data_IF_431015343267
#
_entry.id   IF_431015343267
#
_cell.length_a   1.000
_cell.length_b   1.000
_cell.length_c   1.000
_cell.angle_alpha   90.00
_cell.angle_beta   90.00
_cell.angle_gamma   90.00
#
_symmetry.space_group_name_H-M   'P 1'
#
loop_
_entity.id
_entity.type
_entity.pdbx_description
1 polymer ?
#
# COMPACT_ATOMS: atom_id res chain seq x y z
N UNK A 1 92.80 16.09 26.73
CA UNK A 1 92.15 15.90 26.13
C UNK A 1 90.95 15.52 26.31
N UNK A 2 89.76 16.60 26.74
CA UNK A 2 88.59 16.30 27.39
C UNK A 2 87.42 16.78 26.11
N UNK A 3 86.59 15.51 26.04
CA UNK A 3 86.16 15.89 24.76
C UNK A 3 84.26 16.32 25.63
N UNK A 4 83.89 17.71 24.87
CA UNK A 4 82.58 17.96 25.53
C UNK A 4 81.75 17.79 24.67
N UNK A 5 80.36 16.94 24.58
CA UNK A 5 79.56 16.78 24.01
C UNK A 5 78.19 17.70 24.31
N UNK A 6 78.10 18.41 23.02
CA UNK A 6 77.00 19.29 23.31
C UNK A 6 75.72 18.24 23.61
N UNK A 7 74.71 18.33 24.19
CA UNK A 7 73.34 17.35 24.23
C UNK A 7 72.35 18.42 23.67
N UNK A 8 71.92 18.39 22.24
CA UNK A 8 70.68 19.31 22.05
C UNK A 8 69.54 18.53 22.20
N UNK A 9 68.73 19.69 23.11
CA UNK A 9 67.64 18.62 23.90
C UNK A 9 66.58 19.24 22.12
N UNK A 10 66.02 18.43 21.90
CA UNK A 10 64.65 18.75 20.97
C UNK A 10 63.46 18.50 21.48
N UNK A 11 62.94 20.12 21.80
CA UNK A 11 61.50 20.23 22.65
C UNK A 11 60.36 20.17 21.55
N UNK A 12 59.73 19.12 21.45
CA UNK A 12 58.27 19.23 20.92
C UNK A 12 57.45 19.78 21.14
N UNK A 13 56.78 20.85 20.29
CA UNK A 13 55.81 20.75 20.64
C UNK A 13 54.71 20.33 20.49
N UNK A 14 54.01 20.39 21.43
CA UNK A 14 52.25 19.25 21.23
C UNK A 14 51.36 20.66 20.98
N UNK A 15 51.22 20.55 19.54
CA UNK A 15 49.80 21.20 19.53
C UNK A 15 48.94 20.26 19.33
N UNK A 16 48.15 21.09 20.66
CA UNK A 16 46.55 20.45 21.38
C UNK A 16 45.65 21.03 20.18
N UNK A 17 45.40 20.71 19.15
CA UNK A 17 44.11 20.94 18.40
C UNK A 17 42.86 20.52 18.49
N UNK A 18 41.99 21.76 19.22
CA UNK A 18 40.87 21.65 19.71
C UNK A 18 39.79 20.81 18.21
N UNK A 19 39.67 19.35 18.65
CA UNK A 19 39.03 18.49 17.91
C UNK A 19 37.37 19.44 17.98
N UNK A 20 36.43 19.70 16.81
CA UNK A 20 35.04 20.15 16.88
C UNK A 20 34.59 18.82 16.40
N UNK A 21 34.41 18.02 17.69
CA UNK A 21 33.21 17.11 17.51
C UNK A 21 31.84 17.77 16.49
N UNK A 22 31.74 16.89 15.40
CA UNK A 22 30.79 17.29 14.60
C UNK A 22 29.18 17.80 15.99
N UNK A 23 28.78 18.70 15.82
CA UNK A 23 27.67 18.78 16.31
C UNK A 23 26.37 17.42 15.82
N UNK A 24 25.40 16.80 16.69
CA UNK A 24 24.84 15.86 16.44
C UNK A 24 23.75 16.29 15.75
N UNK A 25 23.88 16.08 14.52
CA UNK A 25 22.44 16.25 13.59
C UNK A 25 21.62 15.98 13.73
N UNK A 26 21.11 17.45 14.12
CA UNK A 26 19.10 17.60 14.11
C UNK A 26 18.50 16.80 12.89
N UNK A 27 18.16 15.86 12.79
CA UNK A 27 17.52 15.37 11.67
C UNK A 27 16.72 16.30 10.87
N UNK A 28 16.94 17.32 10.22
CA UNK A 28 16.26 18.62 9.70
C UNK A 28 14.66 17.94 9.26
N UNK A 29 13.75 17.43 9.56
CA UNK A 29 12.36 17.74 9.02
C UNK A 29 12.12 18.16 7.91
N UNK A 30 12.04 17.54 6.46
CA UNK A 30 11.47 18.37 5.58
C UNK A 30 10.11 17.95 5.32
N UNK A 31 9.47 19.21 4.45
CA UNK A 31 7.96 19.06 3.87
C UNK A 31 7.79 18.40 3.06
N UNK A 32 9.05 18.20 1.99
CA UNK A 32 8.98 17.41 0.53
C UNK A 32 8.79 16.05 0.65
N UNK A 33 7.56 15.76 0.05
CA UNK A 33 6.67 14.55 -0.41
C UNK A 33 7.83 13.42 -0.80
N UNK A 34 8.03 12.47 -0.60
CA UNK A 34 8.08 11.42 -1.14
C UNK A 34 7.61 10.15 -1.85
N UNK A 35 6.76 10.04 -2.98
CA UNK A 35 6.26 9.51 -4.00
C UNK A 35 6.40 7.62 -3.42
N UNK A 36 7.84 7.59 -3.48
CA UNK A 36 8.17 6.16 -3.46
C UNK A 36 8.39 5.65 -1.99
N UNK A 37 8.24 6.62 -1.06
CA UNK A 37 8.87 6.08 0.47
C UNK A 37 8.14 6.30 1.16
N UNK A 38 7.21 7.37 1.03
CA UNK A 38 6.11 7.92 2.32
C UNK A 38 4.66 7.23 1.29
N UNK A 39 4.07 6.62 3.30
CA UNK A 39 2.64 6.67 3.25
C UNK A 39 1.88 7.55 2.46
N UNK A 40 1.60 7.68 1.46
CA UNK A 40 0.28 8.98 1.10
C UNK A 40 -0.81 8.72 1.23
N UNK A 41 -1.88 9.29 1.75
CA UNK A 41 -3.10 8.98 1.68
C UNK A 41 -4.28 10.23 1.44
N UNK A 42 -5.00 10.21 0.19
CA UNK A 42 -5.93 10.91 -0.15
C UNK A 42 -7.33 11.17 0.17
N UNK A 43 -7.51 10.78 1.77
CA UNK A 43 -9.19 11.18 2.19
C UNK A 43 -9.66 10.35 2.33
N UNK A 44 -8.43 8.62 2.69
CA UNK A 44 -8.77 7.12 2.85
C UNK A 44 -9.10 6.60 1.84
N UNK A 45 -9.29 7.47 0.24
CA UNK A 45 -9.82 6.57 -0.70
C UNK A 45 -8.90 6.02 -1.76
N UNK A 46 -7.72 6.88 -1.57
CA UNK A 46 -6.11 6.67 -2.42
C UNK A 46 -5.36 6.33 -0.94
N UNK A 47 -4.45 5.55 -1.31
CA UNK A 47 -3.77 5.20 -0.47
C UNK A 47 -2.32 4.49 -0.83
N UNK A 48 -1.19 4.83 -0.90
CA UNK A 48 0.35 4.38 -2.04
C UNK A 48 1.18 4.28 -0.53
N UNK A 49 2.14 3.29 -1.08
CA UNK A 49 3.14 2.66 -0.47
C UNK A 49 2.57 1.79 0.86
N UNK A 50 1.78 1.55 1.41
CA UNK A 50 0.69 1.34 2.70
C UNK A 50 1.72 0.38 3.36
N UNK A 51 2.15 -0.79 2.59
CA UNK A 51 3.32 -1.96 2.74
C UNK A 51 4.67 -1.44 3.89
N UNK A 52 5.06 -0.20 3.48
CA UNK A 52 5.98 0.84 4.43
C UNK A 52 5.63 0.80 5.40
N UNK A 53 4.32 0.85 5.93
CA UNK A 53 3.73 1.02 7.31
C UNK A 53 3.93 -0.35 8.09
N UNK A 54 3.70 -1.57 7.16
CA UNK A 54 3.75 -2.64 7.46
C UNK A 54 5.38 -3.28 8.37
N UNK A 55 6.07 -2.83 7.45
CA UNK A 55 7.43 -2.77 6.87
C UNK A 55 7.95 -2.65 9.06
N UNK A 56 7.99 -0.59 8.40
CA UNK A 56 8.06 0.00 10.06
C UNK A 56 7.54 -0.78 11.39
N UNK A 57 6.26 -1.40 11.07
CA UNK A 57 5.70 -2.59 12.67
C UNK A 57 6.54 -3.76 12.60
N UNK A 58 7.21 -4.16 11.59
CA UNK A 58 7.58 -5.27 11.42
C UNK A 58 8.88 -4.95 12.27
N UNK A 59 9.93 -4.40 11.20
CA UNK A 59 11.05 -3.93 11.48
C UNK A 59 11.63 -3.28 13.09
N UNK A 60 11.05 -2.60 14.05
CA UNK A 60 10.83 -1.96 15.28
C UNK A 60 11.85 -1.58 14.96
N UNK A 61 12.15 -0.49 13.82
CA UNK A 61 13.40 0.28 14.00
C UNK A 61 13.01 1.00 12.69
N UNK A 62 14.13 2.44 12.26
CA UNK A 62 14.34 3.55 11.89
C UNK A 62 13.15 4.59 11.75
N UNK A 63 12.71 4.62 10.70
CA UNK A 63 11.74 6.38 10.65
C UNK A 63 10.63 6.04 9.34
N UNK A 64 9.36 6.16 9.58
CA UNK A 64 8.07 5.86 8.36
C UNK A 64 7.00 7.33 8.26
N UNK A 65 7.00 8.08 7.74
CA UNK A 65 6.11 9.04 7.17
C UNK A 65 4.61 8.99 6.95
N UNK A 66 3.95 8.97 7.44
CA UNK A 66 2.31 9.48 6.52
C UNK A 66 1.73 10.35 6.42
N UNK A 67 1.83 10.56 4.98
CA UNK A 67 0.82 12.34 4.50
C UNK A 67 -0.62 12.06 4.35
N UNK A 68 -0.83 13.13 5.00
CA UNK A 68 -2.71 13.11 4.91
C UNK A 68 -2.93 13.93 4.02
N UNK A 69 -3.41 14.28 2.46
CA UNK A 69 -4.18 15.34 2.20
C UNK A 69 -5.10 16.29 2.69
N UNK A 70 -5.56 17.34 2.81
CA UNK A 70 -6.64 18.09 3.36
C UNK A 70 -7.52 18.15 2.15
N UNK A 71 -8.94 18.18 2.29
CA UNK A 71 -10.07 18.19 1.27
C UNK A 71 -9.64 19.20 0.13
N UNK A 72 -8.48 19.87 0.71
CA UNK A 72 -8.31 21.60 -0.18
C UNK A 72 -6.71 20.76 -0.67
N UNK A 73 -6.34 19.75 -0.32
CA UNK A 73 -5.00 19.13 -0.92
C UNK A 73 -3.81 19.95 -0.21
N UNK A 74 -3.73 20.19 0.94
CA UNK A 74 -2.48 20.79 1.80
C UNK A 74 -2.02 18.98 2.11
N UNK A 75 -0.86 18.94 2.75
CA UNK A 75 -0.10 17.64 3.05
C UNK A 75 -0.37 18.31 4.78
N UNK A 76 -0.71 17.24 5.86
CA UNK A 76 -0.20 16.97 6.67
C UNK A 76 0.74 15.92 6.97
N UNK A 77 2.03 16.40 7.76
CA UNK A 77 3.05 15.26 8.11
C UNK A 77 2.90 14.73 9.38
N UNK A 78 2.76 13.29 9.62
CA UNK A 78 3.23 11.95 10.23
C UNK A 78 4.31 11.34 10.48
N UNK A 79 5.46 12.08 10.86
CA UNK A 79 6.89 11.36 11.11
C UNK A 79 6.66 10.61 12.17
N UNK A 80 6.92 9.18 11.82
CA UNK A 80 7.55 8.18 12.64
C UNK A 80 8.43 7.53 13.12
N UNK A 81 8.89 7.87 14.38
CA UNK A 81 10.71 7.27 14.73
C UNK A 81 10.34 6.19 15.64
N UNK A 82 11.23 5.13 15.74
CA UNK A 82 11.24 4.09 16.96
C UNK A 82 11.98 4.85 17.95
N UNK A 83 12.64 4.92 19.08
CA UNK A 83 13.20 5.56 19.74
C UNK A 83 13.14 4.45 21.30
N UNK A 84 14.16 4.65 21.86
CA UNK A 84 14.57 3.59 23.13
C UNK A 84 13.30 3.93 24.12
N UNK A 85 12.05 4.58 24.06
CA UNK A 85 11.52 5.33 24.71
C UNK A 85 10.05 4.89 24.01
N UNK A 86 9.83 4.37 22.50
CA UNK A 86 8.84 3.87 22.21
C UNK A 86 8.89 4.57 20.80
N UNK A 87 8.25 4.80 19.94
CA UNK A 87 7.22 5.46 18.88
C UNK A 87 7.32 7.00 19.22
N UNK A 88 7.99 7.96 18.59
CA UNK A 88 8.14 9.28 18.58
C UNK A 88 7.07 9.67 17.48
N UNK A 89 6.01 10.34 17.67
CA UNK A 89 5.47 10.77 16.66
C UNK A 89 5.73 12.43 16.51
N UNK A 90 6.04 12.84 15.46
CA UNK A 90 5.52 14.14 15.07
C UNK A 90 4.41 14.53 14.04
N UNK A 91 3.39 15.03 14.71
CA UNK A 91 2.54 15.80 13.59
C UNK A 91 2.62 17.00 13.23
N UNK A 92 2.77 17.52 12.14
CA UNK A 92 3.14 18.70 11.48
C UNK A 92 1.74 19.24 10.88
N UNK A 93 1.46 20.17 10.47
CA UNK A 93 0.13 20.67 9.74
C UNK A 93 0.51 22.07 9.12
N UNK A 94 2.12 22.64 9.50
CA UNK A 94 2.36 23.70 9.38
C UNK A 94 2.00 24.03 7.55
N UNK A 95 2.15 22.97 6.47
CA UNK A 95 1.59 22.99 5.12
C UNK A 95 0.65 23.16 5.24
N UNK A 96 -0.72 23.17 6.09
CA UNK A 96 -2.08 23.55 5.79
C UNK A 96 -2.41 25.16 5.88
N UNK A 97 -2.94 25.33 4.78
CA UNK A 97 -3.17 26.90 4.64
C UNK A 97 -4.54 27.26 5.26
N UNK A 98 -5.19 26.40 5.49
CA UNK A 98 -6.72 26.51 6.27
C UNK A 98 -6.78 26.77 7.82
N UNK A 99 -5.61 25.37 8.10
CA UNK A 99 -5.71 25.27 9.58
C UNK A 99 -4.69 26.23 10.73
N UNK A 100 -4.76 26.66 11.50
CA UNK A 100 -3.59 27.22 12.43
C UNK A 100 -2.13 25.58 12.38
N UNK A 101 -1.46 26.83 11.85
CA UNK A 101 -0.02 26.01 11.70
C UNK A 101 0.70 26.12 13.30
N UNK A 102 1.20 24.25 13.04
CA UNK A 102 1.38 23.70 14.51
C UNK A 102 2.02 22.40 14.20
N UNK A 103 3.07 22.30 15.43
CA UNK A 103 3.77 21.25 15.05
C UNK A 103 4.05 20.36 16.64
N UNK A 104 3.57 19.08 16.46
CA UNK A 104 3.36 18.88 18.45
C UNK A 104 3.53 16.76 18.21
N UNK A 105 4.98 16.89 18.95
CA UNK A 105 4.87 15.36 19.32
C UNK A 105 4.46 14.89 20.70
N UNK A 106 4.23 13.59 20.08
CA UNK A 106 3.76 12.48 20.97
C UNK A 106 4.60 11.57 21.10
N UNK A 107 4.52 10.66 22.35
CA UNK A 107 5.59 9.09 22.19
C UNK A 107 4.66 8.43 22.90
N UNK A 108 4.35 7.49 22.09
CA UNK A 108 3.81 6.53 22.22
C UNK A 108 4.27 5.15 22.27
N UNK A 109 3.62 3.95 22.84
CA UNK A 109 4.78 2.37 22.90
C UNK A 109 4.08 1.53 21.57
N UNK A 110 2.98 1.51 21.06
CA UNK A 110 3.31 0.81 19.62
C UNK A 110 2.39 1.27 18.96
N UNK A 111 2.58 0.77 17.51
CA UNK A 111 1.45 0.90 16.35
C UNK A 111 0.96 -0.07 16.22
N UNK A 112 0.02 -0.01 16.35
CA UNK A 112 -1.13 -1.41 15.86
C UNK A 112 -1.67 -1.35 14.83
N UNK A 113 -1.65 -2.30 13.78
CA UNK A 113 -2.43 -2.48 12.56
C UNK A 113 -3.62 -3.77 13.27
N UNK A 114 -4.96 -3.03 12.79
CA UNK A 114 -6.75 -4.10 12.97
C UNK A 114 -6.92 -3.80 11.39
N UNK A 115 -7.46 -5.10 11.18
CA UNK A 115 -8.10 -5.12 9.70
C UNK A 115 -9.50 -5.98 10.08
N UNK A 116 -10.58 -5.71 9.83
CA UNK A 116 -11.99 -6.09 10.27
C UNK A 116 -12.43 -6.28 9.09
N UNK A 117 -14.00 -7.15 8.34
CA UNK A 117 -14.23 -7.00 7.68
C UNK A 117 -15.14 -5.75 6.95
N UNK A 118 -14.50 -4.20 7.24
CA UNK A 118 -15.02 -3.38 6.58
C UNK A 118 -14.09 -2.08 7.12
N UNK A 119 -12.80 -2.35 7.58
CA UNK A 119 -11.85 -1.15 7.97
C UNK A 119 -10.62 -1.81 7.98
N UNK A 120 -9.61 -1.05 7.62
CA UNK A 120 -7.92 -1.21 8.20
C UNK A 120 -8.07 -0.15 8.50
N UNK A 121 -7.09 0.06 9.82
CA UNK A 121 -6.66 0.53 10.70
C UNK A 121 -5.29 0.75 11.02
N UNK A 122 -4.38 1.50 11.40
CA UNK A 122 -3.59 1.87 11.98
C UNK A 122 -3.40 3.30 13.28
N UNK A 123 -3.08 2.72 14.34
CA UNK A 123 -3.46 3.02 15.68
C UNK A 123 -1.99 2.69 16.57
N UNK A 124 -1.30 4.42 16.84
CA UNK A 124 -0.56 4.48 17.90
C UNK A 124 -1.33 4.41 19.64
N UNK A 125 -0.92 3.37 20.24
CA UNK A 125 -1.58 3.06 21.80
C UNK A 125 -0.26 3.36 22.74
N UNK A 126 -1.05 3.42 23.91
CA UNK A 126 0.11 3.74 25.18
C UNK A 126 0.88 5.41 24.94
N UNK A 127 0.31 6.06 24.12
CA UNK A 127 0.20 7.73 24.23
C UNK A 127 0.27 7.83 25.48
N UNK A 128 1.72 8.88 25.78
CA UNK A 128 2.06 9.75 26.97
C UNK A 128 0.98 11.07 26.93
N UNK A 129 0.33 11.35 27.80
CA UNK A 129 -0.79 12.69 28.12
C UNK A 129 -2.02 11.85 28.22
N UNK A 130 -2.93 13.18 27.69
CA UNK A 130 -4.31 12.36 27.85
C UNK A 130 -4.86 11.91 26.98
N UNK A 131 -4.62 11.84 25.69
CA UNK A 131 -4.81 11.11 24.83
C UNK A 131 -3.78 9.03 24.56
N UNK A 132 -4.79 8.40 25.32
CA UNK A 132 -4.01 7.27 25.59
C UNK A 132 -4.03 6.56 24.05
N UNK A 133 -4.55 6.96 22.43
CA UNK A 133 -4.10 6.29 21.22
C UNK A 133 -4.84 7.63 20.45
N UNK A 134 -3.93 7.54 19.53
CA UNK A 134 -4.12 8.38 18.08
C UNK A 134 -4.33 7.93 17.06
N UNK A 135 -5.36 7.86 16.20
CA UNK A 135 -5.68 7.28 14.99
C UNK A 135 -4.81 7.66 14.09
N UNK A 136 -4.21 6.61 13.32
CA UNK A 136 -2.59 7.83 12.52
C UNK A 136 -3.26 7.41 11.03
N UNK A 137 -3.92 6.00 10.45
CA UNK A 137 -4.55 5.86 8.82
C UNK A 137 -5.87 5.46 9.76
N UNK A 138 -6.70 5.37 8.52
CA UNK A 138 -7.73 4.63 8.53
C UNK A 138 -8.22 4.38 6.92
N UNK A 139 -8.72 2.80 6.54
CA UNK A 139 -8.99 2.87 5.55
C UNK A 139 -10.29 1.59 5.26
N UNK A 140 -11.48 2.76 5.09
CA UNK A 140 -12.72 2.18 4.81
C UNK A 140 -12.90 1.29 4.14
N UNK A 141 -13.40 0.33 3.72
CA UNK A 141 -13.68 -0.66 2.67
C UNK A 141 -15.50 -1.24 2.90
N UNK A 142 -16.18 -0.63 3.54
CA UNK A 142 -17.79 -0.87 3.92
C UNK A 142 -18.54 -1.14 2.58
N UNK A 143 -18.56 -2.13 1.97
CA UNK A 143 -19.43 -2.66 0.64
C UNK A 143 -20.77 -2.08 0.99
N UNK A 144 -21.47 -2.24 2.08
CA UNK A 144 -22.78 -1.61 1.92
C UNK A 144 -22.89 0.29 2.13
N UNK A 145 -21.82 0.59 1.88
CA UNK A 145 -21.87 1.94 2.36
C UNK A 145 -21.76 2.57 0.65
N UNK A 146 -21.53 1.51 -0.06
CA UNK A 146 -21.57 1.84 -2.01
C UNK A 146 -22.65 1.88 -2.31
N UNK A 147 -23.41 2.81 -3.02
CA UNK A 147 -24.48 2.83 -3.55
C UNK A 147 -24.34 1.77 -4.82
N UNK A 148 -23.42 2.15 -5.28
CA UNK A 148 -23.02 0.72 -6.99
C UNK A 148 -21.95 0.40 -6.11
N UNK A 149 -21.91 -1.11 -6.57
CA UNK A 149 -20.40 -2.07 -6.87
C UNK A 149 -20.84 -3.17 -7.89
N UNK A 150 -20.02 -2.94 -8.75
CA UNK A 150 -20.12 -4.40 -10.01
C UNK A 150 -19.04 -3.76 -10.36
N UNK A 151 -18.16 -4.97 -11.17
CA UNK A 151 -17.44 -5.48 -12.14
C UNK A 151 -17.43 -6.68 -12.86
N UNK A 152 -16.90 -6.36 -14.12
CA UNK A 152 -16.41 -7.33 -15.35
C UNK A 152 -14.76 -7.39 -14.95
N UNK A 153 -14.63 -8.63 -14.83
CA UNK A 153 -13.69 -9.22 -14.82
C UNK A 153 -13.49 -10.21 -15.71
N UNK A 154 -12.72 -10.15 -17.02
CA UNK A 154 -12.42 -11.34 -18.11
C UNK A 154 -10.60 -11.81 -18.02
N UNK A 155 -10.85 -12.83 -17.72
CA UNK A 155 -9.04 -13.20 -17.64
C UNK A 155 -8.71 -15.04 -18.29
N UNK A 156 -7.51 -14.97 -18.27
CA UNK A 156 -6.86 -16.61 -18.64
C UNK A 156 -6.55 -15.91 -20.50
N UNK A 157 -6.16 -17.70 -20.89
CA UNK A 157 -5.74 -17.25 -22.23
C UNK A 157 -6.99 -16.46 -23.09
N UNK A 158 -6.74 -15.99 -24.29
CA UNK A 158 -7.39 -15.25 -25.06
C UNK A 158 -8.75 -14.82 -24.32
N UNK A 159 -8.84 -14.11 -23.00
CA UNK A 159 -10.03 -13.68 -21.56
C UNK A 159 -11.43 -14.38 -22.25
N UNK A 160 -10.82 -15.73 -22.19
CA UNK A 160 -12.16 -16.99 -22.42
C UNK A 160 -12.94 -16.81 -21.26
N UNK A 161 -12.08 -17.02 -19.62
CA UNK A 161 -13.09 -16.77 -18.33
C UNK A 161 -13.49 -15.23 -18.25
N UNK A 162 -14.68 -15.19 -17.90
CA UNK A 162 -15.49 -13.79 -17.19
C UNK A 162 -16.03 -14.21 -15.90
N UNK A 163 -16.13 -13.10 -15.27
CA UNK A 163 -17.30 -13.01 -13.88
C UNK A 163 -17.08 -11.61 -14.54
N UNK A 164 -18.56 -11.23 -14.28
CA UNK A 164 -19.81 -10.29 -15.16
C UNK A 164 -20.60 -10.11 -14.01
N UNK A 165 -20.44 -9.02 -12.94
CA UNK A 165 -21.59 -8.71 -12.11
C UNK A 165 -22.50 -7.81 -12.44
N UNK A 166 -22.75 -6.95 -13.01
CA UNK A 166 -23.84 -6.32 -14.16
C UNK A 166 -24.73 -7.27 -15.02
N UNK A 167 -23.96 -8.14 -15.72
CA UNK A 167 -25.17 -8.89 -16.71
C UNK A 167 -25.47 -10.47 -15.80
N UNK A 168 -24.56 -10.41 -14.45
CA UNK A 168 -24.78 -11.65 -13.69
C UNK A 168 -24.80 -13.10 -14.37
N UNK A 169 -23.29 -12.76 -14.90
CA UNK A 169 -22.75 -13.87 -15.55
C UNK A 169 -21.41 -15.09 -15.35
N UNK A 170 -21.39 -15.85 -15.11
CA UNK A 170 -19.82 -16.42 -14.86
C UNK A 170 -19.76 -17.16 -16.26
N UNK A 171 -18.20 -17.22 -16.64
CA UNK A 171 -17.90 -17.80 -18.12
C UNK A 171 -16.57 -18.28 -17.46
N UNK A 172 -16.40 -20.15 -17.56
CA UNK A 172 -15.25 -20.84 -17.33
C UNK A 172 -14.96 -21.40 -18.66
N UNK A 173 -13.37 -21.36 -19.04
CA UNK A 173 -12.55 -21.82 -19.94
C UNK A 173 -12.98 -23.25 -19.50
N UNK A 174 -13.17 -24.29 -20.69
CA UNK A 174 -12.86 -25.72 -20.52
C UNK A 174 -11.70 -26.21 -21.28
N UNK A 175 -10.79 -25.10 -21.84
CA UNK A 175 -9.47 -25.19 -22.52
C UNK A 175 -9.53 -26.37 -23.56
N UNK A 176 -10.47 -26.92 -24.14
CA UNK A 176 -10.64 -27.57 -25.47
C UNK A 176 -11.61 -27.20 -26.04
N UNK A 177 -11.62 -25.86 -26.20
CA UNK A 177 -12.22 -25.09 -27.21
C UNK A 177 -13.62 -24.99 -26.37
N UNK A 178 -14.40 -25.27 -25.91
CA UNK A 178 -15.37 -24.91 -25.37
C UNK A 178 -15.78 -24.09 -23.93
N UNK A 179 -16.77 -23.27 -23.73
CA UNK A 179 -16.79 -23.01 -22.42
C UNK A 179 -18.17 -23.58 -21.76
N UNK A 180 -18.27 -23.31 -20.21
CA UNK A 180 -19.25 -23.63 -19.47
C UNK A 180 -19.63 -21.96 -19.08
N UNK A 181 -21.29 -21.69 -19.08
CA UNK A 181 -21.56 -20.75 -18.81
C UNK A 181 -22.78 -21.01 -17.80
N UNK A 182 -22.92 -19.93 -16.70
CA UNK A 182 -23.78 -19.54 -16.01
C UNK A 182 -24.48 -18.38 -16.13
N UNK A 183 -25.90 -18.54 -16.37
CA UNK A 183 -27.17 -16.78 -16.23
C UNK A 183 -26.96 -17.27 -14.50
N UNK A 184 -27.39 -15.81 -14.18
CA UNK A 184 -28.06 -15.41 -12.84
C UNK A 184 -27.29 -15.29 -11.89
N UNK A 185 -25.83 -15.57 -12.27
CA UNK A 185 -24.34 -15.79 -10.83
C UNK A 185 -24.76 -14.61 -10.35
N UNK A 186 -24.44 -14.54 -8.77
CA UNK A 186 -24.67 -13.53 -7.86
C UNK A 186 -23.36 -14.02 -6.95
N UNK A 187 -22.88 -12.89 -6.32
CA UNK A 187 -21.85 -13.37 -5.21
C UNK A 187 -22.71 -12.66 -3.48
N UNK A 188 -22.47 -13.26 -3.03
CA UNK A 188 -23.25 -13.42 -1.35
C UNK A 188 -22.50 -12.08 -1.02
N UNK A 189 -23.01 -11.61 0.13
CA UNK A 189 -22.40 -10.08 0.53
C UNK A 189 -21.40 -9.99 1.04
N UNK A 190 -21.05 -11.48 1.62
CA UNK A 190 -19.20 -11.84 2.18
C UNK A 190 -18.29 -11.55 1.17
N UNK A 191 -18.65 -12.46 -0.14
CA UNK A 191 -17.94 -12.35 -1.25
C UNK A 191 -17.60 -11.20 -1.65
N UNK A 192 -19.18 -10.16 -1.97
CA UNK A 192 -19.00 -8.93 -2.34
C UNK A 192 -17.96 -7.94 -1.82
N UNK A 193 -18.11 -7.74 -0.16
CA UNK A 193 -17.48 -7.71 1.02
C UNK A 193 -15.96 -7.95 0.75
N UNK A 194 -15.40 -8.76 0.70
CA UNK A 194 -13.99 -9.36 0.50
C UNK A 194 -13.38 -9.42 -1.12
N UNK A 195 -14.59 -9.18 -2.06
CA UNK A 195 -13.94 -8.36 -3.13
C UNK A 195 -13.56 -7.25 -3.06
N UNK A 196 -14.45 -6.41 -2.39
CA UNK A 196 -14.42 -4.98 -2.14
C UNK A 196 -13.44 -4.25 -1.41
N UNK A 197 -12.86 -4.89 -0.49
CA UNK A 197 -11.90 -4.79 0.48
C UNK A 197 -10.54 -4.84 -0.85
N UNK A 198 -10.08 -6.16 -1.23
CA UNK A 198 -8.72 -6.50 -2.50
C UNK A 198 -9.06 -5.34 -3.36
N UNK A 199 -10.35 -4.82 -3.77
CA UNK A 199 -9.98 -3.38 -4.62
C UNK A 199 -9.32 -2.48 -3.76
N UNK A 200 -9.82 -1.48 -2.98
CA UNK A 200 -9.48 -0.65 -1.92
C UNK A 200 -8.12 -0.91 -1.96
N UNK A 201 -7.58 -2.68 -1.43
CA UNK A 201 -6.52 -1.99 -0.64
C UNK A 201 -5.72 -2.55 -1.90
N UNK A 202 -5.68 -2.76 -3.10
CA UNK A 202 -4.85 -2.51 -4.78
C UNK A 202 -4.87 -1.12 -5.28
N UNK A 203 -5.63 -0.61 -4.50
CA UNK A 203 -5.85 1.25 -4.68
C UNK A 203 -6.50 1.59 -5.72
N UNK A 204 -7.62 0.75 -6.35
CA UNK A 204 -8.32 0.67 -7.84
C UNK A 204 -8.36 2.16 -8.14
N UNK A 205 -8.22 3.09 -7.36
CA UNK A 205 -9.44 4.25 -8.17
C UNK A 205 -7.50 5.43 -8.74
N UNK A 206 -6.66 4.91 -7.88
CA UNK A 206 -5.28 5.37 -8.69
C UNK A 206 -4.81 5.27 -9.98
N UNK A 207 -4.65 5.91 -10.69
CA UNK A 207 -3.59 5.89 -11.85
C UNK A 207 -2.51 4.18 -12.31
N UNK A 208 -2.73 3.76 -12.89
CA UNK A 208 -2.19 2.28 -13.13
C UNK A 208 -1.15 2.37 -14.20
N UNK A 209 0.32 2.07 -14.15
CA UNK A 209 1.10 2.26 -15.74
C UNK A 209 1.24 0.43 -15.80
N UNK A 210 0.26 -0.04 -16.68
CA UNK A 210 -0.06 -1.28 -17.14
C UNK A 210 0.48 -1.37 -18.56
N UNK A 211 0.79 -2.96 -18.74
CA UNK A 211 1.21 -3.24 -20.30
C UNK A 211 0.14 -4.69 -20.62
N UNK A 212 0.33 -4.59 -21.88
CA UNK A 212 -0.80 -5.74 -22.64
C UNK A 212 0.26 -6.64 -23.15
N UNK A 213 1.73 -5.92 -23.63
CA UNK A 213 2.67 -6.15 -24.33
C UNK A 213 3.18 -7.59 -23.61
N UNK A 214 3.00 -9.34 -24.45
CA UNK A 214 3.95 -10.26 -23.81
C UNK A 214 4.33 -10.91 -25.31
N UNK A 215 5.63 -11.40 -25.24
CA UNK A 215 6.33 -12.27 -26.18
C UNK A 215 6.07 -13.62 -25.43
N UNK A 216 5.50 -13.79 -24.77
CA UNK A 216 5.25 -15.74 -24.52
C UNK A 216 3.67 -15.79 -25.28
N UNK A 217 3.66 -16.98 -25.58
CA UNK A 217 2.73 -17.50 -26.31
C UNK A 217 2.58 -19.11 -25.37
N UNK A 218 1.25 -19.37 -24.90
CA UNK A 218 0.11 -18.65 -24.97
C UNK A 218 0.33 -17.87 -23.85
N UNK A 219 -0.11 -16.28 -23.58
CA UNK A 219 -0.05 -15.65 -22.38
C UNK A 219 -1.20 -15.71 -21.71
N UNK A 220 -1.77 -15.28 -20.28
CA UNK A 220 -2.48 -14.92 -19.26
C UNK A 220 -2.81 -13.55 -19.26
N UNK A 221 -4.30 -13.24 -19.61
CA UNK A 221 -4.29 -11.59 -19.56
C UNK A 221 -5.18 -11.80 -18.95
N UNK A 222 -5.33 -10.25 -18.57
CA UNK A 222 -6.58 -9.64 -17.91
C UNK A 222 -7.45 -8.68 -18.09
N UNK A 223 -8.66 -8.20 -18.09
CA UNK A 223 -9.34 -7.17 -18.46
C UNK A 223 -10.45 -6.75 -17.35
N UNK A 224 -9.63 -5.94 -16.21
CA UNK A 224 -10.65 -5.09 -15.63
C UNK A 224 -11.78 -4.30 -15.66
N UNK A 225 -12.99 -4.17 -15.26
CA UNK A 225 -13.80 -3.18 -15.66
C UNK A 225 -14.47 -2.81 -14.26
N UNK A 226 -14.57 -1.71 -13.33
CA UNK A 226 -14.75 -2.00 -11.77
C UNK A 226 -16.00 -0.35 -11.96
N UNK A 227 -17.25 -0.43 -11.45
CA UNK A 227 -18.08 0.78 -11.24
C UNK A 227 -18.11 0.72 -9.80
N UNK A 228 -18.07 1.79 -9.40
CA UNK A 228 -18.03 1.70 -7.62
C UNK A 228 -18.67 3.37 -7.64
N UNK A 229 -20.17 3.33 -7.08
CA UNK A 229 -21.19 4.83 -7.29
C UNK A 229 -21.15 5.45 -8.61
N UNK A 230 -20.54 6.28 -8.80
CA UNK A 230 -20.71 7.26 -10.28
C UNK A 230 -19.32 6.59 -10.60
N UNK A 231 -18.20 6.04 -9.79
CA UNK A 231 -16.48 6.32 -10.78
C UNK A 231 -16.63 5.06 -11.46
N UNK A 232 -16.16 5.23 -12.73
CA UNK A 232 -15.74 4.13 -13.62
C UNK A 232 -13.99 3.69 -13.83
N UNK A 233 -13.30 2.62 -13.76
CA UNK A 233 -12.58 2.11 -14.15
C UNK A 233 -12.12 1.40 -14.92
N UNK A 234 -10.97 1.23 -15.67
CA UNK A 234 -10.67 0.02 -16.79
C UNK A 234 -9.62 -0.03 -16.93
N UNK A 235 -9.02 -1.55 -16.65
CA UNK A 235 -7.67 -1.60 -16.52
C UNK A 235 -7.54 -3.61 -17.65
N UNK A 236 -6.26 -3.11 -18.54
CA UNK A 236 -5.62 -4.31 -19.26
C UNK A 236 -4.43 -4.43 -19.44
N UNK A 237 -3.90 -6.07 -18.87
CA UNK A 237 -2.57 -6.10 -18.51
C UNK A 237 -2.55 -7.83 -19.10
N UNK A 238 -1.09 -7.67 -18.74
CA UNK A 238 -1.15 -9.18 -19.36
C UNK A 238 0.21 -9.94 -17.95
N UNK A 239 0.26 -11.21 -17.67
CA UNK A 239 1.49 -11.47 -16.64
C UNK A 239 3.00 -11.38 -16.81
N UNK A 240 3.02 -10.53 -17.81
CA UNK A 240 4.49 -10.51 -18.88
C UNK A 240 5.34 -9.30 -17.98
N UNK A 241 4.98 -8.25 -18.00
CA UNK A 241 5.25 -7.43 -17.15
C UNK A 241 5.44 -7.84 -15.43
N UNK A 242 6.68 -7.17 -14.82
CA UNK A 242 6.80 -6.99 -13.42
C UNK A 242 6.83 -5.95 -12.45
N UNK A 243 6.22 -4.91 -12.98
CA UNK A 243 6.01 -3.96 -12.62
C UNK A 243 5.39 -3.87 -10.68
N UNK A 244 5.46 -3.31 -10.19
CA UNK A 244 4.81 -2.86 -8.94
C UNK A 244 2.94 -2.76 -9.36
N UNK A 245 2.72 -2.19 -10.62
CA UNK A 245 0.69 -1.88 -10.71
C UNK A 245 0.83 -3.36 -11.22
N UNK A 246 1.51 -3.88 -12.41
CA UNK A 246 1.36 -5.32 -12.48
C UNK A 246 1.28 -6.18 -11.71
N UNK A 247 2.11 -6.14 -10.94
CA UNK A 247 1.76 -7.00 -9.58
C UNK A 247 0.62 -6.93 -8.87
N UNK A 248 0.40 -5.78 -8.21
CA UNK A 248 -0.17 -5.41 -7.39
C UNK A 248 -1.85 -5.98 -8.55
N UNK A 249 -2.09 -5.51 -9.51
CA UNK A 249 -3.31 -5.64 -10.18
C UNK A 249 -3.48 -6.86 -10.67
N UNK A 250 -2.56 -7.91 -10.71
CA UNK A 250 -2.22 -9.25 -10.90
C UNK A 250 -2.37 -10.16 -9.70
N UNK A 251 -2.64 -9.62 -8.50
CA UNK A 251 -3.08 -10.35 -6.76
C UNK A 251 -3.94 -10.11 -7.04
N UNK A 252 -4.62 -8.83 -7.29
CA UNK A 252 -6.21 -8.68 -7.00
C UNK A 252 -7.31 -9.29 -8.20
N UNK A 253 -6.48 -9.74 -9.18
CA UNK A 253 -7.20 -10.30 -10.20
C UNK A 253 -7.50 -11.87 -9.34
N UNK A 254 -6.38 -11.99 -8.95
CA UNK A 254 -6.19 -13.75 -8.69
C UNK A 254 -7.10 -13.61 -7.25
N UNK A 255 -7.40 -12.88 -6.18
CA UNK A 255 -7.83 -12.62 -5.16
C UNK A 255 -9.52 -12.87 -5.56
N UNK A 256 -10.13 -11.76 -6.40
CA UNK A 256 -11.33 -12.06 -7.01
C UNK A 256 -11.61 -13.43 -7.74
N UNK A 257 -10.55 -13.85 -8.72
CA UNK A 257 -11.08 -15.34 -9.29
C UNK A 257 -11.03 -16.59 -7.76
N UNK A 258 -10.27 -16.40 -7.24
CA UNK A 258 -10.54 -17.32 -5.76
C UNK A 258 -11.16 -17.52 -5.04
N UNK A 259 -11.84 -16.50 -5.03
CA UNK A 259 -13.20 -15.91 -3.96
C UNK A 259 -14.40 -16.62 -4.99
N UNK A 260 -14.45 -16.36 -6.07
CA UNK A 260 -15.70 -17.01 -7.08
C UNK A 260 -15.00 -18.20 -7.17
N UNK A 261 -14.36 -19.20 -7.32
CA UNK A 261 -13.63 -20.58 -7.21
C UNK A 261 -14.73 -21.33 -6.36
N UNK A 262 -14.11 -20.48 -4.77
CA UNK A 262 -14.91 -21.33 -3.65
C UNK A 262 -15.85 -21.27 -3.65
N UNK A 263 -16.34 -20.31 -4.30
CA UNK A 263 -18.09 -20.45 -4.51
C UNK A 263 -19.03 -21.66 -5.11
N UNK A 264 -20.17 -21.82 -4.51
CA UNK A 264 -20.66 -23.45 -4.78
C UNK A 264 -21.64 -23.29 -6.19
N UNK A 265 -21.69 -21.93 -6.53
CA UNK A 265 -21.62 -21.97 -8.32
C UNK A 265 -20.79 -22.46 -9.48
N UNK A 266 -20.01 -21.68 -9.20
CA UNK A 266 -18.11 -22.46 -9.75
C UNK A 266 -18.28 -23.60 -9.98
N UNK A 267 -18.13 -24.37 -8.69
CA UNK A 267 -17.75 -25.48 -7.93
C UNK A 267 -18.86 -26.98 -9.17
N UNK A 268 -19.70 -26.06 -9.36
CA UNK A 268 -20.88 -26.89 -10.35
C UNK A 268 -20.60 -26.87 -11.76
N UNK A 269 -20.05 -25.92 -12.34
CA UNK A 269 -19.10 -26.03 -13.44
C UNK A 269 -18.22 -27.19 -13.85
N UNK A 270 -18.63 -27.62 -15.04
CA UNK A 270 -17.54 -29.46 -15.86
C UNK A 270 -16.48 -28.74 -15.32
N UNK A 271 -15.30 -29.85 -14.94
CA UNK A 271 -13.91 -29.67 -14.94
C UNK A 271 -13.35 -29.37 -15.82
N UNK A 272 -11.97 -29.02 -16.07
CA UNK A 272 -11.27 -28.59 -17.46
C UNK A 272 -11.13 -29.90 -17.65
N UNK A 273 -11.29 -30.03 -19.01
CA UNK A 273 -10.92 -31.07 -19.90
C UNK A 273 -9.68 -30.91 -20.93
N UNK A 274 -8.67 -30.03 -21.02
CA UNK A 274 -7.82 -29.50 -22.10
C UNK A 274 -7.15 -28.92 -21.46
N UNK A 275 -5.71 -28.25 -22.66
CA UNK A 275 -4.72 -27.76 -21.92
C UNK A 275 -4.19 -26.70 -22.94
N UNK A 276 -3.95 -25.62 -22.78
CA UNK A 276 -3.20 -24.50 -23.42
C UNK A 276 -2.25 -25.19 -24.59
N UNK A 277 -2.16 -25.21 -25.57
CA UNK A 277 -0.87 -25.90 -26.48
C UNK A 277 -0.04 -24.50 -26.43
#
# INVERSE_FOLDING_TARGET
>A
MRSSGILLIFITLIITGCFNLPSNGEDKFTTTINEQEDVINSHGMIVKNLKKLDAFIQNKAGTQRVVHYTIEGDPIFNDLKYTDQGIEMRLDNSEDTFGSPQVTTYTCQNLVRNETDKLLSYTLTGCEGEQAKIELLQIPFDVMKQDKFEFVLKYGVNLKNEINTIDMRLVKDLQNGEVASVSDFGLTEQERGQIYKEMVLANYLDEKELSTECNRKPAVSYDLTVQINNGERHYQWTECQNTEDDAQMTELAQAIIKIVQAGSIYKQLPEVKGQYE
#
